data_IF_026853096660
#
_entry.id   IF_026853096660
#
_cell.length_a   1.000
_cell.length_b   1.000
_cell.length_c   1.000
_cell.angle_alpha   90.00
_cell.angle_beta   90.00
_cell.angle_gamma   90.00
#
_symmetry.space_group_name_H-M   'P 1'
#
loop_
_entity.id
_entity.type
_entity.pdbx_description
1 polymer ?
#
# COMPACT_ATOMS: atom_id res chain seq x y z
N UNK A 1 3.15 -32.83 -7.97
CA UNK A 1 2.59 -31.41 -8.50
C UNK A 1 3.32 -29.99 -8.11
N UNK A 2 3.26 -28.90 -8.62
CA UNK A 2 3.69 -27.90 -7.96
C UNK A 2 2.15 -27.17 -7.61
N UNK A 3 2.39 -26.27 -7.07
CA UNK A 3 1.24 -26.03 -6.15
C UNK A 3 0.27 -25.18 -7.18
N UNK A 4 0.93 -24.14 -8.20
CA UNK A 4 -0.01 -23.94 -9.30
C UNK A 4 -0.78 -25.21 -9.84
N UNK A 5 -0.45 -25.84 -10.38
CA UNK A 5 -1.13 -27.63 -11.24
C UNK A 5 -2.24 -27.58 -10.01
N UNK A 6 -2.37 -27.06 -8.42
CA UNK A 6 -3.50 -27.87 -7.78
C UNK A 6 -4.47 -27.06 -7.77
N UNK A 7 -3.62 -25.47 -7.81
CA UNK A 7 -5.00 -24.34 -7.77
C UNK A 7 -5.73 -24.49 -9.20
N UNK A 8 -4.95 -24.85 -10.01
CA UNK A 8 -6.18 -24.64 -11.75
C UNK A 8 -6.59 -25.89 -11.23
N UNK A 9 -6.63 -26.94 -10.70
CA UNK A 9 -7.87 -27.89 -10.30
C UNK A 9 -8.98 -27.35 -9.44
N UNK A 10 -8.11 -27.17 -8.56
CA UNK A 10 -9.17 -26.32 -7.53
C UNK A 10 -10.20 -25.49 -8.07
N UNK A 11 -9.73 -24.08 -9.17
CA UNK A 11 -10.24 -23.52 -9.87
C UNK A 11 -11.56 -24.08 -10.89
N UNK A 12 -11.16 -25.49 -11.44
CA UNK A 12 -12.07 -26.00 -12.31
C UNK A 12 -12.82 -26.62 -11.76
N UNK A 13 -12.85 -27.22 -10.11
CA UNK A 13 -13.50 -28.13 -9.47
C UNK A 13 -14.83 -27.44 -8.86
N UNK A 14 -14.41 -26.33 -8.65
CA UNK A 14 -14.42 -25.67 -7.25
C UNK A 14 -14.67 -24.25 -7.61
N UNK A 15 -15.16 -23.67 -8.61
CA UNK A 15 -15.26 -22.04 -9.04
C UNK A 15 -15.09 -21.27 -8.40
N UNK A 16 -16.82 -21.27 -7.54
CA UNK A 16 -17.16 -20.45 -6.55
C UNK A 16 -16.74 -19.94 -5.50
N UNK A 17 -15.72 -21.55 -5.08
CA UNK A 17 -15.87 -21.26 -3.69
C UNK A 17 -13.62 -20.87 -3.72
N UNK A 18 -13.16 -21.11 -5.06
CA UNK A 18 -11.76 -20.25 -5.46
C UNK A 18 -12.29 -18.62 -5.37
N UNK A 19 -13.46 -18.59 -6.33
CA UNK A 19 -13.44 -16.68 -6.18
C UNK A 19 -13.67 -16.36 -4.91
N UNK A 20 -15.08 -16.72 -4.37
CA UNK A 20 -14.95 -16.35 -2.70
C UNK A 20 -13.58 -16.15 -2.22
N UNK A 21 -12.66 -17.20 -2.30
CA UNK A 21 -11.63 -17.01 -1.45
C UNK A 21 -10.83 -15.76 -2.31
N UNK A 22 -10.61 -15.88 -3.33
CA UNK A 22 -9.65 -14.34 -4.18
C UNK A 22 -10.82 -13.84 -3.14
N UNK A 23 -11.61 -12.85 -3.57
CA UNK A 23 -12.60 -12.19 -3.34
C UNK A 23 -11.79 -11.41 -1.90
N UNK A 24 -12.46 -12.28 -1.14
CA UNK A 24 -11.71 -12.28 0.63
C UNK A 24 -10.44 -11.97 0.87
N UNK A 25 -9.63 -12.29 0.47
CA UNK A 25 -8.10 -12.49 0.78
C UNK A 25 -7.86 -11.31 -0.34
N UNK A 26 -8.44 -10.61 -1.27
CA UNK A 26 -8.39 -9.23 -1.60
C UNK A 26 -8.79 -8.16 -0.59
N UNK A 27 -9.98 -8.31 -0.15
CA UNK A 27 -10.72 -7.61 1.22
C UNK A 27 -9.74 -7.48 1.84
N UNK A 28 -9.48 -7.98 2.29
CA UNK A 28 -8.51 -8.63 3.68
C UNK A 28 -6.92 -7.79 3.84
N UNK A 29 -6.49 -7.93 2.09
CA UNK A 29 -5.11 -7.05 1.78
C UNK A 29 -5.84 -5.87 1.64
N UNK A 30 -6.72 -5.35 1.21
CA UNK A 30 -7.01 -3.85 0.81
C UNK A 30 -7.03 -3.09 2.33
N UNK A 31 -7.84 -3.63 3.22
CA UNK A 31 -8.57 -3.38 4.50
C UNK A 31 -7.25 -3.61 5.79
N UNK A 32 -5.98 -3.98 5.21
CA UNK A 32 -4.76 -3.73 5.81
C UNK A 32 -3.54 -2.54 5.44
N UNK A 33 -3.79 -2.51 4.29
CA UNK A 33 -3.21 -1.57 3.34
C UNK A 33 -3.74 -0.01 3.82
N UNK A 34 -4.92 0.01 3.78
CA UNK A 34 -5.44 1.14 4.31
C UNK A 34 -5.40 1.46 5.95
N UNK A 35 -5.12 0.94 6.82
CA UNK A 35 -4.81 0.69 8.10
C UNK A 35 -2.91 1.50 8.17
N UNK A 36 -2.51 1.10 7.01
CA UNK A 36 -0.60 1.21 6.89
C UNK A 36 -0.82 2.55 6.44
N UNK A 37 -1.73 2.84 5.38
CA UNK A 37 -1.54 4.06 4.96
C UNK A 37 -1.82 5.44 5.66
N UNK A 38 -3.08 4.93 6.45
CA UNK A 38 -3.13 5.99 7.97
C UNK A 38 -2.05 5.91 8.74
N UNK A 39 -1.45 4.61 8.96
CA UNK A 39 -0.31 5.06 10.01
C UNK A 39 0.86 5.83 9.11
N UNK A 40 1.01 5.59 7.95
CA UNK A 40 1.89 6.77 7.03
C UNK A 40 1.27 7.84 7.70
N UNK A 41 0.66 8.33 7.01
CA UNK A 41 0.17 9.40 6.68
C UNK A 41 -0.12 10.35 8.14
N UNK A 42 -0.15 9.91 8.86
CA UNK A 42 -0.22 10.00 10.57
C UNK A 42 1.42 10.32 10.82
N UNK A 43 2.46 9.61 10.57
CA UNK A 43 3.92 10.14 10.85
C UNK A 43 4.18 11.22 9.45
N UNK A 44 3.62 11.25 8.45
CA UNK A 44 4.14 12.18 7.47
C UNK A 44 3.70 13.72 8.05
N UNK A 45 2.31 13.43 8.51
CA UNK A 45 1.55 14.97 9.43
C UNK A 45 2.51 15.44 10.49
N UNK A 46 2.93 14.70 11.02
CA UNK A 46 3.82 14.45 12.28
C UNK A 46 5.01 15.50 11.90
N UNK A 47 5.96 15.03 11.04
CA UNK A 47 7.17 15.44 10.35
C UNK A 47 6.58 16.84 9.70
N UNK A 48 5.61 17.38 9.36
CA UNK A 48 4.81 18.05 8.64
C UNK A 48 4.97 19.24 9.99
N UNK A 49 4.09 19.29 10.92
CA UNK A 49 3.64 19.84 11.93
C UNK A 49 5.46 20.32 12.71
N UNK A 50 6.24 19.37 12.93
CA UNK A 50 7.11 19.55 13.51
C UNK A 50 7.93 20.29 13.26
N UNK A 51 7.84 20.13 11.73
CA UNK A 51 9.37 21.37 11.03
C UNK A 51 8.43 22.33 10.14
N UNK A 52 6.97 22.32 10.33
CA UNK A 52 6.74 23.81 10.23
C UNK A 52 6.28 23.83 8.75
N UNK A 53 6.52 23.07 7.88
CA UNK A 53 6.46 22.75 6.38
C UNK A 53 6.27 21.21 5.42
N UNK A 54 6.15 21.59 4.60
CA UNK A 54 6.24 20.14 3.64
C UNK A 54 7.33 19.36 3.43
N UNK A 55 7.88 17.97 2.72
CA UNK A 55 9.10 17.96 2.37
C UNK A 55 9.89 18.78 1.20
N UNK A 56 9.07 19.30 0.24
CA UNK A 56 9.83 19.48 -0.57
C UNK A 56 9.98 20.68 -0.38
N UNK A 57 9.78 21.17 0.45
CA UNK A 57 10.16 23.20 1.36
C UNK A 57 12.28 22.81 1.85
N UNK A 58 11.50 21.41 2.95
CA UNK A 58 12.16 20.81 3.67
C UNK A 58 13.96 20.58 2.89
N UNK A 59 13.85 19.66 1.96
CA UNK A 59 14.54 19.54 1.06
C UNK A 59 15.38 20.66 0.31
N UNK A 60 14.66 21.90 0.46
CA UNK A 60 15.17 22.93 0.05
C UNK A 60 16.13 23.78 0.86
N UNK A 61 15.28 23.76 2.28
CA UNK A 61 16.02 24.74 3.35
C UNK A 61 16.72 24.19 4.16
N UNK A 62 17.06 22.17 4.18
CA UNK A 62 17.38 21.73 5.27
C UNK A 62 19.63 22.15 4.84
N UNK A 63 19.74 22.22 6.07
CA UNK A 63 21.44 22.18 5.80
C UNK A 63 21.95 20.77 5.71
N UNK A 64 23.44 20.78 5.80
CA UNK A 64 23.85 19.80 5.57
C UNK A 64 24.60 18.98 6.83
N UNK A 65 23.55 19.17 8.25
CA UNK A 65 23.95 18.61 9.44
C UNK A 65 23.14 17.07 9.09
N UNK A 66 24.29 16.00 9.76
CA UNK A 66 23.61 14.65 9.71
C UNK A 66 22.13 14.58 10.24
N UNK A 67 21.68 14.96 11.13
CA UNK A 67 20.23 15.13 11.73
C UNK A 67 19.21 15.17 11.10
N UNK A 68 19.67 16.64 9.54
CA UNK A 68 18.82 17.17 8.54
C UNK A 68 19.26 15.83 7.85
N UNK A 69 19.80 15.84 7.53
CA UNK A 69 20.01 14.25 6.58
C UNK A 69 19.17 12.77 7.09
N UNK A 70 19.11 12.79 8.42
CA UNK A 70 18.26 11.56 8.85
C UNK A 70 16.78 12.10 8.38
N UNK A 71 16.60 13.07 9.22
CA UNK A 71 14.68 13.29 8.85
C UNK A 71 14.57 13.54 7.83
N UNK A 72 15.10 14.34 6.96
CA UNK A 72 14.54 14.02 5.18
C UNK A 72 14.59 12.56 5.09
N UNK A 73 15.59 11.72 5.22
CA UNK A 73 15.84 10.59 4.84
C UNK A 73 14.56 9.57 5.15
N UNK A 74 13.98 9.78 6.46
CA UNK A 74 12.61 8.83 6.81
C UNK A 74 11.64 10.01 6.37
N UNK A 75 11.54 10.92 6.35
CA UNK A 75 10.60 11.09 5.86
C UNK A 75 10.46 11.20 4.26
N UNK A 76 10.79 11.16 3.55
CA UNK A 76 11.04 11.21 1.95
C UNK A 76 10.53 9.14 1.52
N UNK A 77 11.07 8.88 2.43
CA UNK A 77 10.93 6.53 2.59
C UNK A 77 9.51 6.63 2.99
N UNK A 78 9.00 7.78 3.82
CA UNK A 78 7.79 7.79 4.05
C UNK A 78 6.23 8.09 3.43
N UNK A 79 6.88 9.31 2.87
CA UNK A 79 6.44 9.57 1.67
C UNK A 79 6.12 8.56 0.07
N UNK A 80 7.44 7.94 -0.24
CA UNK A 80 7.63 6.85 -1.48
C UNK A 80 6.96 5.69 -0.79
N UNK A 81 6.91 5.20 0.52
CA UNK A 81 6.44 3.65 0.91
C UNK A 81 4.49 4.31 1.20
N UNK A 82 4.22 5.90 1.01
CA UNK A 82 2.55 5.77 0.65
C UNK A 82 2.08 6.17 -0.54
N UNK A 83 3.06 6.21 -1.40
CA UNK A 83 2.77 6.63 -3.18
C UNK A 83 2.63 4.96 -3.28
N UNK A 84 3.49 4.20 -2.98
CA UNK A 84 3.45 2.67 -2.98
C UNK A 84 2.28 1.85 -2.55
N UNK A 85 1.89 2.16 -1.65
CA UNK A 85 0.82 1.86 -1.10
C UNK A 85 -0.65 1.82 -1.72
N UNK A 86 -0.44 3.59 -2.03
CA UNK A 86 -1.54 3.96 -2.47
C UNK A 86 -1.71 3.33 -4.44
N UNK A 87 -0.83 2.83 -4.62
CA UNK A 87 -0.71 2.24 -6.22
C UNK A 87 -1.33 0.76 -6.01
N UNK A 88 -0.75 -0.07 -4.99
CA UNK A 88 -1.35 -1.25 -4.93
C UNK A 88 -2.48 -1.43 -3.91
N UNK A 89 -3.12 -0.51 -3.66
CA UNK A 89 -4.35 0.25 -3.41
C UNK A 89 -5.58 -0.14 -4.66
N UNK A 90 -4.95 0.94 -5.35
CA UNK A 90 -5.83 0.69 -6.82
C UNK A 90 -5.70 -0.45 -7.39
N UNK A 91 -4.60 -0.89 -7.83
CA UNK A 91 -4.39 -2.10 -8.27
C UNK A 91 -5.43 -2.91 -7.76
N UNK A 92 -5.18 -3.34 -6.44
CA UNK A 92 -6.26 -4.39 -5.78
C UNK A 92 -7.65 -4.21 -6.32
N UNK A 93 -8.29 -2.67 -5.71
CA UNK A 93 -9.63 -2.46 -5.90
C UNK A 93 -9.74 -2.28 -7.30
N UNK A 94 -9.02 -2.01 -8.50
CA UNK A 94 -9.24 -2.84 -10.31
C UNK A 94 -9.55 -3.97 -9.94
N UNK A 95 -8.84 -5.02 -9.53
CA UNK A 95 -8.81 -6.32 -9.83
C UNK A 95 -9.96 -6.57 -8.75
N UNK A 96 -10.52 -6.20 -7.92
CA UNK A 96 -11.60 -6.92 -7.19
C UNK A 96 -12.70 -6.36 -8.03
N UNK A 97 -12.93 -4.90 -8.76
CA UNK A 97 -14.11 -5.02 -9.67
C UNK A 97 -13.99 -5.65 -10.84
N UNK A 98 -12.99 -6.08 -11.50
CA UNK A 98 -13.21 -6.59 -12.63
C UNK A 98 -13.62 -8.28 -12.51
N UNK A 99 -13.17 -8.83 -11.10
CA UNK A 99 -13.75 -10.14 -10.83
C UNK A 99 -15.33 -10.13 -10.31
N UNK A 100 -15.78 -9.05 -10.05
CA UNK A 100 -17.11 -8.88 -9.22
C UNK A 100 -18.01 -8.65 -10.70
N UNK A 101 -17.70 -8.28 -11.29
CA UNK A 101 -18.31 -7.60 -12.65
C UNK A 101 -18.81 -9.41 -13.73
N UNK A 102 -17.66 -9.66 -13.31
CA UNK A 102 -17.67 -11.41 -14.02
C UNK A 102 -18.92 -11.90 -13.52
N UNK A 103 -19.75 -11.65 -12.53
CA UNK A 103 -20.61 -12.03 -12.02
C UNK A 103 -22.05 -11.38 -12.67
#
# INVERSE_FOLDING_TARGET
MTNEALLVQLAKKYPDVVKAAIITSIENKIEHLERELNEIKKKIYRLEEEHKMKLEHFEKTMGDSFEEHEIWFEWKSLVELKENIEEELRELRKTLKEIIKEI
#
